data_IF_968233868145
#
_entry.id   IF_968233868145
#
_cell.length_a   1.000
_cell.length_b   1.000
_cell.length_c   1.000
_cell.angle_alpha   90.00
_cell.angle_beta   90.00
_cell.angle_gamma   90.00
#
_symmetry.space_group_name_H-M   'P 1'
#
loop_
_entity.id
_entity.type
_entity.pdbx_description
1 polymer ?
#
# COMPACT_ATOMS: atom_id res chain seq x y z
N UNK A 1 -18.21 0.27 -2.99
CA UNK A 1 -16.92 1.07 -2.78
C UNK A 1 -17.23 2.92 -2.39
N UNK A 2 -18.50 3.51 -3.08
CA UNK A 2 -18.68 4.49 -2.62
C UNK A 2 -19.73 5.02 -1.26
N UNK A 3 -20.29 3.32 -0.83
CA UNK A 3 -21.29 3.14 0.29
C UNK A 3 -20.47 3.04 1.64
N UNK A 4 -19.00 2.99 1.40
CA UNK A 4 -18.21 2.34 2.62
C UNK A 4 -17.82 4.15 3.03
N UNK A 5 -17.40 4.76 1.85
CA UNK A 5 -17.03 6.55 2.69
C UNK A 5 -18.14 7.21 3.00
N UNK A 6 -19.46 6.94 2.25
CA UNK A 6 -20.65 7.32 2.57
C UNK A 6 -20.85 7.24 4.18
N UNK A 7 -20.65 6.35 4.86
CA UNK A 7 -21.16 5.89 5.93
C UNK A 7 -20.30 6.24 6.63
N UNK A 8 -18.68 6.27 6.64
CA UNK A 8 -17.47 5.84 7.36
C UNK A 8 -17.51 7.36 7.73
N UNK A 9 -17.22 8.39 6.86
CA UNK A 9 -17.13 10.15 6.14
C UNK A 9 -15.64 9.92 6.99
N UNK A 10 -14.65 9.37 6.66
CA UNK A 10 -12.86 9.48 7.28
C UNK A 10 -12.72 10.70 7.06
N UNK A 11 -12.03 11.25 8.16
CA UNK A 11 -11.33 12.52 8.18
C UNK A 11 -9.98 12.49 7.16
N UNK A 12 -8.96 10.95 6.85
CA UNK A 12 -8.01 10.72 6.96
C UNK A 12 -8.12 9.36 6.02
N UNK A 13 -7.41 9.35 5.30
CA UNK A 13 -7.10 7.74 4.25
C UNK A 13 -6.28 7.35 4.32
N UNK A 14 -5.35 6.28 4.48
CA UNK A 14 -4.23 5.79 4.53
C UNK A 14 -4.30 4.50 3.31
N UNK A 15 -3.86 4.44 2.60
CA UNK A 15 -4.09 3.55 1.26
C UNK A 15 -2.75 2.63 1.05
N UNK A 16 -2.69 1.46 1.16
CA UNK A 16 -1.91 0.07 0.95
C UNK A 16 -2.01 -1.00 0.22
N UNK A 17 -0.75 -0.71 -0.77
CA UNK A 17 -0.96 -1.53 -2.04
C UNK A 17 0.19 -2.05 -2.13
N UNK A 18 0.35 -2.93 -3.61
CA UNK A 18 1.61 -3.61 -3.90
C UNK A 18 1.70 -3.91 -5.50
N UNK A 19 2.46 -3.64 -6.26
CA UNK A 19 2.39 -3.77 -7.80
C UNK A 19 4.05 -4.68 -8.21
N UNK A 20 4.05 -5.09 -9.09
CA UNK A 20 5.36 -6.09 -9.24
C UNK A 20 6.20 -5.33 -9.90
N UNK A 21 7.37 -4.99 -9.25
CA UNK A 21 8.79 -4.18 -9.33
C UNK A 21 8.96 -4.03 -10.83
N UNK A 22 8.38 -5.09 -11.98
CA UNK A 22 8.96 -5.04 -13.75
C UNK A 22 7.57 -4.18 -13.93
N UNK A 23 6.55 -3.19 -13.35
CA UNK A 23 5.44 -2.59 -13.80
C UNK A 23 6.34 -1.07 -13.05
N UNK A 24 7.40 -0.64 -12.61
CA UNK A 24 7.96 0.42 -12.27
C UNK A 24 9.02 1.03 -13.17
N UNK A 25 8.89 2.06 -13.93
CA UNK A 25 9.52 2.80 -14.66
C UNK A 25 9.91 3.70 -13.76
N UNK A 26 11.79 3.83 -14.13
CA UNK A 26 12.55 4.82 -13.68
C UNK A 26 13.65 4.78 -14.75
N UNK A 27 14.29 5.93 -14.76
CA UNK A 27 16.02 6.46 -15.41
C UNK A 27 16.98 5.93 -14.10
N UNK A 28 16.74 5.01 -13.38
CA UNK A 28 18.04 5.22 -12.57
C UNK A 28 17.49 3.75 -11.98
N UNK A 29 18.02 2.77 -12.45
CA UNK A 29 17.16 1.56 -11.98
C UNK A 29 18.50 1.00 -11.22
N UNK A 30 20.01 1.07 -10.97
CA UNK A 30 20.57 0.92 -10.50
C UNK A 30 20.60 0.72 -8.80
N UNK A 31 19.85 1.74 -8.19
CA UNK A 31 19.77 2.20 -7.00
C UNK A 31 18.96 1.58 -6.30
N UNK A 32 17.88 0.66 -6.79
CA UNK A 32 16.53 -0.11 -6.32
C UNK A 32 16.72 -0.96 -5.43
N UNK A 33 16.78 -1.14 -3.86
CA UNK A 33 16.26 -2.06 -3.25
C UNK A 33 15.27 -3.28 -4.23
N UNK A 34 15.84 -4.22 -3.71
CA UNK A 34 14.68 -5.48 -3.94
C UNK A 34 13.17 -5.38 -3.41
N UNK A 35 12.84 -4.73 -2.31
CA UNK A 35 11.31 -3.90 -2.25
C UNK A 35 11.36 -2.10 -1.91
N UNK A 36 10.43 -1.62 -2.70
CA UNK A 36 10.68 0.26 -2.42
C UNK A 36 9.35 0.19 -2.28
N UNK A 37 8.89 1.31 -1.33
CA UNK A 37 7.44 2.54 -1.70
C UNK A 37 7.87 3.43 -1.54
N UNK A 38 7.11 3.64 -2.52
CA UNK A 38 6.23 5.16 -3.18
C UNK A 38 5.02 5.97 -3.17
N UNK A 39 4.91 6.85 -2.87
CA UNK A 39 3.88 7.61 -2.22
C UNK A 39 3.16 8.18 -3.17
N UNK A 40 1.96 8.29 -2.92
CA UNK A 40 0.84 10.13 -3.74
C UNK A 40 -0.42 9.84 -2.97
N UNK A 41 -0.20 11.32 -3.03
CA UNK A 41 -1.10 11.66 -2.01
C UNK A 41 -2.40 12.85 -2.40
N UNK A 42 -3.27 12.94 -1.35
CA UNK A 42 -4.17 14.07 -2.16
C UNK A 42 -3.66 15.72 -1.87
N UNK A 43 -3.89 16.85 -2.67
CA UNK A 43 -3.81 17.94 -2.32
C UNK A 43 -4.14 18.63 -0.57
N UNK A 44 -5.24 17.54 -0.33
CA UNK A 44 -6.28 17.89 0.67
C UNK A 44 -5.39 17.03 2.20
N UNK A 45 -4.03 16.64 1.67
CA UNK A 45 -2.79 15.58 2.85
C UNK A 45 -1.97 16.95 2.88
N UNK A 46 -1.93 16.79 4.59
CA UNK A 46 -0.64 18.12 5.07
C UNK A 46 0.19 18.01 5.25
N UNK A 47 0.30 16.65 5.98
CA UNK A 47 1.46 15.80 6.58
C UNK A 47 2.39 15.47 6.10
N UNK A 48 3.63 15.73 7.20
CA UNK A 48 4.79 15.20 5.79
C UNK A 48 4.87 14.11 6.04
N UNK A 49 5.34 13.55 4.72
CA UNK A 49 5.93 12.20 4.41
C UNK A 49 7.54 11.52 4.84
N UNK A 50 8.02 10.45 5.63
CA UNK A 50 9.22 10.95 5.51
C UNK A 50 9.71 10.72 4.45
N UNK A 51 10.50 11.65 3.97
CA UNK A 51 11.41 11.08 2.10
C UNK A 51 12.32 9.93 2.26
N UNK A 52 13.20 9.63 3.60
CA UNK A 52 14.51 8.67 3.80
C UNK A 52 13.97 7.60 3.04
N UNK A 53 12.66 6.73 3.56
CA UNK A 53 12.41 5.63 3.50
C UNK A 53 11.24 5.68 2.09
N UNK A 54 10.61 6.66 1.69
CA UNK A 54 9.53 6.64 1.02
C UNK A 54 9.43 8.03 0.27
N UNK A 55 9.54 8.16 -1.03
CA UNK A 55 9.77 9.18 -2.05
C UNK A 55 8.23 9.14 -2.81
N UNK A 56 7.97 10.12 -3.44
CA UNK A 56 6.67 10.12 -4.72
C UNK A 56 7.22 9.62 -5.98
N UNK A 57 5.94 9.04 -5.83
CA UNK A 57 5.89 8.09 -7.45
C UNK A 57 5.96 9.20 -8.59
N UNK A 58 7.37 9.24 -9.19
CA UNK A 58 7.37 9.67 -10.66
C UNK A 58 6.68 9.39 -11.61
N UNK A 59 6.75 10.65 -12.71
CA UNK A 59 6.11 9.71 -13.67
C UNK A 59 7.29 8.81 -14.76
N UNK A 60 6.82 8.40 -15.34
CA UNK A 60 5.69 8.42 -15.96
C UNK A 60 4.73 6.77 -15.74
N UNK A 61 5.05 6.61 -14.17
CA UNK A 61 4.53 5.51 -13.57
C UNK A 61 2.85 6.16 -13.50
N UNK A 62 1.98 4.97 -13.36
CA UNK A 62 0.50 5.31 -13.56
C UNK A 62 -0.21 4.32 -12.22
N UNK A 63 -0.66 4.50 -11.57
CA UNK A 63 -1.76 3.94 -10.86
C UNK A 63 -2.86 3.63 -10.98
N UNK A 64 -3.56 2.15 -11.39
CA UNK A 64 -4.93 1.66 -11.43
C UNK A 64 -5.30 0.93 -10.78
N UNK A 65 -6.53 0.60 -10.59
CA UNK A 65 -7.41 -0.51 -10.01
C UNK A 65 -7.84 0.14 -8.85
N UNK A 66 -8.32 -0.33 -7.71
CA UNK A 66 -9.07 0.07 -6.31
C UNK A 66 -8.55 0.77 -5.83
N UNK A 67 -7.07 0.73 -5.68
CA UNK A 67 -6.18 2.09 -4.96
C UNK A 67 -6.12 3.22 -5.34
N UNK A 68 -5.94 2.79 -6.72
CA UNK A 68 -5.83 4.39 -7.70
C UNK A 68 -7.50 4.70 -7.55
N UNK A 69 -8.70 4.30 -7.63
CA UNK A 69 -9.82 4.47 -7.81
C UNK A 69 -10.07 5.30 -6.24
N UNK A 70 -9.92 4.58 -5.05
CA UNK A 70 -10.25 5.39 -3.83
C UNK A 70 -9.34 6.13 -3.97
N UNK A 71 -8.16 6.75 -3.94
CA UNK A 71 -7.11 8.22 -4.13
C UNK A 71 -8.28 8.85 -4.56
N UNK A 72 -8.57 8.85 -6.36
CA UNK A 72 -9.23 9.60 -6.70
C UNK A 72 -10.43 10.06 -6.31
N UNK A 73 -11.33 9.05 -5.92
CA UNK A 73 -12.24 9.55 -5.24
C UNK A 73 -12.11 10.90 -3.94
N UNK A 74 -11.35 10.15 -3.20
CA UNK A 74 -10.40 11.33 -2.35
C UNK A 74 -9.98 12.87 -2.53
N UNK A 75 -9.57 12.43 -3.66
CA UNK A 75 -9.13 13.76 -4.20
C UNK A 75 -10.30 14.37 -4.66
N UNK A 76 -11.54 14.21 -5.40
CA UNK A 76 -12.62 14.97 -5.75
C UNK A 76 -13.12 15.43 -4.86
N UNK A 77 -12.83 14.70 -3.66
CA UNK A 77 -14.56 14.58 -2.46
C UNK A 77 -13.61 15.67 -1.26
N UNK A 78 -12.01 16.27 -1.60
CA UNK A 78 -11.12 17.11 -0.94
C UNK A 78 -11.12 16.17 0.23
N UNK A 79 -10.91 15.26 0.62
CA UNK A 79 -10.66 14.06 1.82
C UNK A 79 -8.86 14.19 1.33
N UNK A 80 -8.02 14.25 2.91
CA UNK A 80 -6.88 13.92 3.20
C UNK A 80 -6.36 12.27 2.97
N UNK A 81 -5.67 11.96 1.65
CA UNK A 81 -5.68 10.65 1.40
C UNK A 81 -4.02 10.55 1.28
N UNK A 82 -3.36 9.35 1.26
CA UNK A 82 -1.90 8.96 1.12
C UNK A 82 -2.44 7.65 0.81
N UNK A 83 -1.83 7.23 -0.55
CA UNK A 83 -1.24 5.84 -1.41
C UNK A 83 0.07 5.58 -1.31
N UNK A 84 0.64 4.38 -0.53
CA UNK A 84 1.60 3.80 -0.56
C UNK A 84 1.67 2.57 -1.16
N UNK A 85 2.24 2.65 -2.55
CA UNK A 85 2.55 1.77 -3.00
C UNK A 85 3.71 0.79 -2.81
N UNK A 86 3.96 -0.42 -2.26
CA UNK A 86 5.46 -1.11 -2.37
C UNK A 86 5.73 -1.90 -3.58
N UNK A 87 6.63 -1.79 -4.30
CA UNK A 87 6.90 -2.55 -5.62
C UNK A 87 7.94 -3.85 -5.57
N UNK A 88 7.48 -4.93 -5.91
CA UNK A 88 8.24 -6.21 -4.97
C UNK A 88 8.86 -7.03 -5.98
N UNK A 89 9.26 -7.67 -6.04
CA UNK A 89 9.55 -8.61 -6.44
C UNK A 89 9.37 -10.12 -6.95
N UNK A 90 8.74 -10.09 -5.53
CA UNK A 90 7.50 -11.24 -5.30
C UNK A 90 6.79 -11.37 -5.68
N UNK A 91 5.93 -12.84 -6.42
CA UNK A 91 4.36 -12.61 -7.02
C UNK A 91 3.46 -12.59 -5.96
N UNK A 92 3.99 -12.91 -4.55
CA UNK A 92 2.90 -13.06 -3.51
C UNK A 92 3.53 -12.09 -2.46
N UNK A 93 2.31 -11.74 -1.73
CA UNK A 93 2.51 -11.17 -0.62
C UNK A 93 3.54 -11.92 0.34
N UNK A 94 4.59 -11.85 0.84
CA UNK A 94 5.54 -11.93 2.03
C UNK A 94 5.74 -11.25 3.11
N UNK A 95 6.59 -11.92 4.38
CA UNK A 95 7.05 -11.25 4.70
C UNK A 95 7.38 -9.95 4.69
N UNK A 96 9.02 -9.37 3.77
CA UNK A 96 9.45 -8.69 3.08
C UNK A 96 8.43 -7.58 2.79
N UNK A 97 7.32 -7.90 1.95
CA UNK A 97 6.15 -6.93 1.20
C UNK A 97 5.92 -6.34 2.64
N UNK A 98 5.38 -6.78 3.86
CA UNK A 98 5.14 -6.39 4.82
C UNK A 98 5.76 -5.41 5.62
N UNK A 99 7.18 -6.06 5.82
CA UNK A 99 8.22 -5.17 6.22
C UNK A 99 8.57 -3.65 5.43
N UNK A 100 8.16 -3.63 4.42
CA UNK A 100 8.83 -2.33 4.05
C UNK A 100 7.71 -1.20 4.39
N UNK A 101 6.54 -1.47 4.84
CA UNK A 101 5.71 -0.55 5.06
C UNK A 101 6.00 -0.26 6.92
N UNK A 102 6.58 -1.03 7.06
CA UNK A 102 7.11 -0.65 8.98
C UNK A 102 7.61 0.60 9.16
N UNK A 103 8.07 1.38 8.75
CA UNK A 103 8.27 2.63 8.82
C UNK A 103 7.22 3.77 8.70
N UNK A 104 5.76 3.73 8.31
CA UNK A 104 4.55 4.05 8.79
C UNK A 104 4.23 3.80 9.84
N UNK A 105 4.55 2.50 11.02
CA UNK A 105 4.10 2.91 12.23
C UNK A 105 5.00 3.87 13.02
N UNK A 106 6.08 4.05 12.36
CA UNK A 106 6.59 5.48 13.26
C UNK A 106 6.28 6.78 13.28
N UNK A 107 5.49 6.39 11.79
CA UNK A 107 4.83 7.90 11.96
C UNK A 107 3.51 8.73 12.85
N UNK A 108 3.39 9.49 13.28
CA UNK A 108 2.33 10.29 13.95
C UNK A 108 0.89 9.76 13.19
N UNK A 109 0.52 9.35 11.98
CA UNK A 109 -0.60 9.12 11.26
C UNK A 109 -1.25 7.70 11.29
N UNK A 110 0.08 6.94 11.97
CA UNK A 110 -0.30 5.35 12.20
C UNK A 110 -0.16 5.01 13.26
N UNK A 111 0.47 6.25 14.40
CA UNK A 111 0.64 5.50 16.20
C UNK A 111 -0.28 4.82 16.97
N UNK A 112 -1.36 5.13 16.58
CA UNK A 112 -2.51 4.22 16.94
C UNK A 112 -2.66 2.99 16.85
N UNK A 113 -2.05 2.33 15.57
CA UNK A 113 -1.91 1.11 15.16
C UNK A 113 -0.87 0.34 16.18
N UNK A 114 -1.09 -0.87 16.60
CA UNK A 114 -0.26 -1.65 17.23
C UNK A 114 0.47 -2.93 16.44
N UNK A 115 1.41 -2.93 16.57
CA UNK A 115 2.20 -4.12 15.53
C UNK A 115 1.64 -5.28 15.94
N UNK A 116 0.89 -6.21 15.03
CA UNK A 116 0.45 -7.31 15.28
C UNK A 116 1.40 -8.28 16.13
N UNK A 117 1.23 -9.37 16.51
CA UNK A 117 2.54 -10.19 17.26
C UNK A 117 2.68 -10.77 16.26
N UNK A 118 4.38 -11.80 15.97
CA UNK A 118 4.83 -12.54 15.07
C UNK A 118 3.84 -13.99 14.74
N UNK A 119 3.07 -14.58 15.78
CA UNK A 119 1.79 -15.67 15.62
C UNK A 119 0.70 -14.96 15.15
N UNK A 120 0.29 -13.89 15.35
CA UNK A 120 -0.88 -13.35 14.58
C UNK A 120 -0.60 -13.27 13.28
N UNK A 121 0.42 -12.55 12.56
CA UNK A 121 0.94 -12.27 11.49
C UNK A 121 0.95 -14.03 10.49
N UNK A 122 1.93 -15.01 10.86
CA UNK A 122 1.93 -16.06 10.58
C UNK A 122 0.65 -16.97 10.18
N UNK A 123 -0.58 -16.56 11.42
CA UNK A 123 -1.61 -17.54 10.94
C UNK A 123 -2.57 -16.79 10.21
N UNK A 124 -2.46 -15.15 9.89
CA UNK A 124 -2.74 -14.73 9.36
C UNK A 124 -2.34 -15.25 7.65
N UNK A 125 -1.19 -15.07 7.58
CA UNK A 125 -0.31 -15.32 6.46
C UNK A 125 -0.62 -17.13 5.88
N UNK A 126 -0.48 -17.36 7.12
CA UNK A 126 -1.48 -19.12 6.88
C UNK A 126 -2.62 -19.36 6.05
N UNK A 127 -3.92 -18.65 6.58
CA UNK A 127 -4.94 -18.78 6.02
C UNK A 127 -5.49 -18.03 5.06
N UNK A 128 -4.60 -17.19 4.72
CA UNK A 128 -4.69 -16.45 2.68
C UNK A 128 -3.98 -17.54 2.09
N UNK A 129 -3.01 -18.29 2.15
CA UNK A 129 -2.08 -19.22 1.52
C UNK A 129 -3.22 -20.13 1.26
N UNK A 130 -3.75 -20.81 2.65
CA UNK A 130 -4.75 -21.87 2.15
C UNK A 130 -5.80 -21.64 1.69
N UNK A 131 -7.02 -20.55 1.55
CA UNK A 131 -7.66 -19.81 0.67
C UNK A 131 -7.14 -19.71 -0.51
N UNK A 132 -5.97 -19.38 -1.12
CA UNK A 132 -5.65 -19.39 -2.44
C UNK A 132 -5.66 -21.30 -2.70
N UNK A 133 -5.73 -21.84 -2.24
CA UNK A 133 -5.09 -23.49 -2.78
C UNK A 133 -6.53 -23.64 -2.65
N UNK A 134 -7.80 -23.38 -2.24
CA UNK A 134 -8.97 -23.99 -2.18
C UNK A 134 -9.10 -23.24 -3.28
N UNK A 135 -8.93 -21.52 -3.73
CA UNK A 135 -9.89 -21.85 -5.09
C UNK A 135 -9.04 -22.03 -6.06
N UNK A 136 -7.51 -22.49 -6.33
CA UNK A 136 -6.81 -23.03 -7.46
C UNK A 136 -7.68 -24.20 -7.33
N UNK A 137 -8.13 -24.41 -6.36
CA UNK A 137 -8.35 -26.30 -6.96
C UNK A 137 -9.89 -26.42 -6.82
N UNK A 138 -10.26 -25.59 -6.97
CA UNK A 138 -12.35 -25.25 -7.61
C UNK A 138 -12.05 -25.32 -9.00
N UNK A 139 -10.71 -25.08 -9.56
CA UNK A 139 -10.85 -24.51 -11.37
C UNK A 139 -10.14 -25.24 -11.52
N UNK A 140 -9.96 -26.63 -11.25
CA UNK A 140 -9.18 -27.82 -11.63
C UNK A 140 -10.48 -28.68 -11.85
#
# INVERSE_FOLDING_TARGET
>A
MFQLFENLKPSKVVILTSLAACEYHTNAPENLKSDFVKVLKTDSWQEKILHEECSFLETPNVMSGVAASVLQYCQIHSVAAALFVCFTESSHVDSQSVEAFQFLLKSPMLHSLHQASSEQVIKVLKSLRSGKLIEMTMYM
#
